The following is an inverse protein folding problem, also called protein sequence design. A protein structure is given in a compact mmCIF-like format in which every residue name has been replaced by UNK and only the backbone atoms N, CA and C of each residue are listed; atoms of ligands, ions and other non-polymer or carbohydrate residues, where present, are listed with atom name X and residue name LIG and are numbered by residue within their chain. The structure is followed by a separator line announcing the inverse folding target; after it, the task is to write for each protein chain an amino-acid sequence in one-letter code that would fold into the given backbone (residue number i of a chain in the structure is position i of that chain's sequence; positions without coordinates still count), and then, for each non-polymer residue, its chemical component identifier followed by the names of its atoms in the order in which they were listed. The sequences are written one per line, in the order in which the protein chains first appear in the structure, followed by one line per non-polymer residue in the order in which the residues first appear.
data_IF_497105057608
#
_entry.id   IF_497105057608
#
_cell.length_a   1.000
_cell.length_b   1.000
_cell.length_c   1.000
_cell.angle_alpha   90.00
_cell.angle_beta   90.00
_cell.angle_gamma   90.00
#
_symmetry.space_group_name_H-M   'P 1'
#
loop_
_entity.id
_entity.type
_entity.pdbx_description
1 polymer ?
#
# COMPACT_ATOMS: atom_id res chain seq x y z
N UNK A 1 12.94 -4.76 9.76
CA UNK A 1 11.66 -4.25 9.88
C UNK A 1 11.55 -2.76 10.18
N UNK A 2 10.63 -2.10 9.83
CA UNK A 2 10.34 -1.22 10.73
C UNK A 2 8.94 -0.36 10.59
N UNK A 3 8.06 -0.48 10.12
CA UNK A 3 6.12 -0.63 10.46
C UNK A 3 5.94 0.14 11.07
N UNK A 4 6.35 1.43 10.32
CA UNK A 4 5.94 2.42 10.79
C UNK A 4 6.82 3.09 11.68
N UNK A 5 7.46 2.62 12.92
CA UNK A 5 7.88 3.01 13.94
C UNK A 5 9.36 3.71 13.23
N UNK A 6 9.87 3.80 11.96
CA UNK A 6 11.31 4.60 11.77
C UNK A 6 10.78 5.29 10.89
N UNK A 7 10.11 6.23 10.89
CA UNK A 7 9.52 7.68 10.00
C UNK A 7 9.93 8.73 10.23
N UNK A 8 9.60 8.70 11.47
CA UNK A 8 10.03 10.02 12.18
C UNK A 8 11.34 9.63 12.87
N UNK A 9 12.04 11.18 13.48
CA UNK A 9 13.29 11.52 14.18
C UNK A 9 12.66 10.94 15.77
N UNK A 10 13.61 10.68 16.40
CA UNK A 10 13.39 10.25 17.78
C UNK A 10 15.05 11.09 18.50
N UNK A 11 14.58 11.54 19.83
CA UNK A 11 15.51 12.48 20.40
C UNK A 11 16.98 11.63 20.61
N UNK A 12 16.75 10.13 20.56
CA UNK A 12 18.58 9.67 20.41
C UNK A 12 19.05 9.87 19.03
N UNK A 13 18.56 10.23 17.73
CA UNK A 13 19.48 10.96 16.84
C UNK A 13 20.00 11.67 17.37
N UNK A 14 18.98 13.11 17.57
CA UNK A 14 19.73 14.47 17.46
C UNK A 14 20.61 14.39 18.84
N UNK A 15 20.15 13.27 20.21
CA UNK A 15 21.76 13.65 20.71
C UNK A 15 22.62 13.08 20.50
N UNK A 16 22.68 11.70 19.74
CA UNK A 16 23.99 11.12 18.59
C UNK A 16 24.76 12.16 17.71
N UNK A 17 23.87 12.39 17.43
CA UNK A 17 24.19 13.95 16.62
C UNK A 17 25.15 14.91 17.38
N UNK A 18 24.71 15.80 17.97
CA UNK A 18 25.39 16.79 18.98
C UNK A 18 26.17 16.12 19.19
N UNK A 19 26.25 15.10 20.04
CA UNK A 19 27.55 14.64 20.64
C UNK A 19 28.65 14.40 19.77
N UNK A 20 28.42 13.42 19.05
CA UNK A 20 29.17 13.58 17.79
C UNK A 20 29.95 14.79 17.16
N UNK A 21 29.04 15.68 16.87
CA UNK A 21 29.68 17.05 16.89
C UNK A 21 30.69 18.02 17.69
N UNK A 22 30.31 17.35 19.40
CA UNK A 22 30.99 18.44 20.26
C UNK A 22 32.41 17.02 20.75
N UNK A 23 32.03 16.28 20.48
CA UNK A 23 33.27 15.26 20.45
C UNK A 23 34.53 15.42 19.65
N UNK A 24 33.66 15.62 18.30
CA UNK A 24 34.33 15.39 16.72
C UNK A 24 34.24 13.99 16.75
N UNK A 25 33.97 12.57 17.22
CA UNK A 25 34.08 11.38 16.78
C UNK A 25 32.36 11.08 17.16
N UNK A 26 32.97 9.29 16.25
CA UNK A 26 31.40 8.87 15.95
C UNK A 26 30.51 8.84 17.33
N UNK A 27 29.51 8.91 17.44
CA UNK A 27 28.85 8.03 18.76
C UNK A 27 27.78 7.03 18.46
N UNK A 28 27.59 6.02 18.92
CA UNK A 28 26.16 5.25 18.51
C UNK A 28 25.40 5.17 19.85
N UNK A 29 24.03 5.41 19.39
CA UNK A 29 23.02 5.00 20.00
C UNK A 29 22.03 3.78 19.37
N UNK A 30 21.94 2.81 20.66
CA UNK A 30 20.60 2.08 20.27
C UNK A 30 19.62 1.47 21.81
N UNK A 31 18.56 1.88 21.53
CA UNK A 31 17.54 1.76 22.05
C UNK A 31 17.26 0.29 22.92
N UNK A 32 17.18 -0.18 24.32
CA UNK A 32 16.46 -1.33 24.53
C UNK A 32 15.00 -1.56 24.61
N UNK A 33 14.67 -2.58 24.23
CA UNK A 33 13.45 -2.93 24.23
C UNK A 33 11.83 -2.45 24.82
N UNK A 34 12.52 -1.78 26.23
CA UNK A 34 11.44 -1.06 27.15
C UNK A 34 11.09 0.17 26.69
N UNK A 35 12.69 0.89 26.11
CA UNK A 35 12.74 2.52 25.94
C UNK A 35 11.90 2.66 24.23
N UNK A 36 12.02 1.17 23.21
CA UNK A 36 11.46 1.33 22.26
C UNK A 36 9.52 1.06 22.35
N UNK A 37 9.32 0.18 22.97
CA UNK A 37 7.89 0.40 23.25
C UNK A 37 7.46 1.25 24.27
N UNK A 38 7.95 1.87 25.03
CA UNK A 38 7.33 2.64 25.94
C UNK A 38 7.62 4.90 25.55
N UNK A 39 8.58 4.97 24.37
CA UNK A 39 9.19 6.56 24.04
C UNK A 39 8.96 6.37 22.57
N UNK A 40 8.96 5.55 21.78
CA UNK A 40 8.89 5.47 20.39
C UNK A 40 6.91 5.95 19.67
N UNK A 41 6.97 6.11 18.45
CA UNK A 41 5.83 6.38 17.70
C UNK A 41 4.83 5.03 18.12
N UNK A 42 3.87 4.97 18.88
CA UNK A 42 2.54 4.30 19.80
C UNK A 42 1.84 4.19 17.93
N UNK A 43 1.13 3.22 18.37
CA UNK A 43 -0.53 3.21 17.52
C UNK A 43 -1.16 2.44 18.53
N UNK A 44 -3.03 2.68 18.25
CA UNK A 44 -3.60 3.41 17.84
C UNK A 44 -4.57 4.41 18.40
N UNK A 45 -4.55 4.61 19.42
CA UNK A 45 -5.48 5.10 20.58
C UNK A 45 -6.59 6.17 19.73
N UNK A 46 -7.78 5.69 18.97
CA UNK A 46 -8.80 6.08 18.51
C UNK A 46 -9.77 5.72 19.24
N UNK A 47 -10.87 6.64 19.77
CA UNK A 47 -12.02 6.47 20.54
C UNK A 47 -12.85 6.87 19.35
N UNK A 48 -13.54 6.23 18.68
CA UNK A 48 -14.72 6.47 18.05
C UNK A 48 -16.26 6.19 18.40
N UNK A 49 -17.01 6.98 18.17
CA UNK A 49 -18.36 6.99 17.83
C UNK A 49 -18.75 6.81 16.87
N UNK A 50 -19.08 5.66 16.34
CA UNK A 50 -19.56 5.43 14.68
C UNK A 50 -20.74 5.01 14.53
N UNK A 51 -21.90 6.22 13.82
CA UNK A 51 -23.05 5.75 13.51
C UNK A 51 -23.48 5.58 11.90
N UNK A 52 -23.71 4.69 11.34
CA UNK A 52 -24.51 4.48 10.43
C UNK A 52 -26.01 4.47 10.31
N UNK A 53 -26.71 5.13 9.47
CA UNK A 53 -28.00 4.96 9.01
C UNK A 53 -28.50 4.02 7.67
N UNK A 54 -29.65 3.27 7.89
CA UNK A 54 -30.06 2.26 7.06
C UNK A 54 -31.48 2.15 6.96
N UNK A 55 -31.94 1.89 5.73
CA UNK A 55 -33.07 1.89 5.66
C UNK A 55 -33.78 0.34 6.45
N UNK A 56 -35.52 -0.31 6.56
CA UNK A 56 -35.44 -1.22 7.09
C UNK A 56 -35.21 -2.81 6.17
N UNK A 57 -35.14 -2.74 5.17
CA UNK A 57 -34.37 -3.42 4.44
C UNK A 57 -32.83 -3.45 3.59
N UNK A 58 -32.58 -2.53 4.68
CA UNK A 58 -30.78 -2.88 5.16
C UNK A 58 -30.05 -2.23 3.81
N UNK A 59 -30.32 -0.89 2.78
CA UNK A 59 -29.59 0.54 2.42
C UNK A 59 -29.19 1.27 3.07
N UNK A 60 -27.93 1.22 2.84
CA UNK A 60 -26.96 2.66 3.89
C UNK A 60 -27.61 3.82 3.00
N UNK A 61 -28.45 4.51 4.00
CA UNK A 61 -28.07 6.27 3.53
C UNK A 61 -27.46 6.98 4.07
N UNK A 62 -26.45 6.45 5.18
CA UNK A 62 -25.52 7.76 6.10
C UNK A 62 -24.29 7.06 7.24
N UNK A 63 -23.41 8.32 7.05
CA UNK A 63 -22.23 7.72 8.24
C UNK A 63 -22.37 8.95 8.81
N UNK A 64 -21.87 8.44 10.10
CA UNK A 64 -21.64 9.55 11.16
C UNK A 64 -20.43 9.18 11.97
N UNK A 65 -19.05 10.21 12.30
CA UNK A 65 -18.37 9.60 12.87
C UNK A 65 -17.81 10.56 13.98
N UNK A 66 -17.81 10.92 15.34
CA UNK A 66 -16.99 11.44 16.25
C UNK A 66 -15.92 10.47 16.65
N UNK A 67 -14.77 10.92 16.65
CA UNK A 67 -13.38 10.46 16.87
C UNK A 67 -12.64 11.42 18.03
N UNK A 68 -12.32 11.17 18.99
CA UNK A 68 -11.23 11.60 19.86
C UNK A 68 -10.03 10.94 19.94
N UNK A 69 -8.80 11.34 19.66
CA UNK A 69 -7.63 11.31 19.02
C UNK A 69 -6.57 11.56 20.07
N UNK A 70 -6.33 10.54 20.96
CA UNK A 70 -4.88 10.97 22.22
C UNK A 70 -3.66 10.87 21.18
N UNK A 71 -3.11 11.81 21.58
CA UNK A 71 -1.90 11.58 20.36
C UNK A 71 -0.85 12.12 21.39
N UNK A 72 -0.74 11.76 23.01
CA UNK A 72 -0.01 11.82 24.24
C UNK A 72 1.04 13.25 24.03
N UNK A 73 1.75 13.75 24.64
CA UNK A 73 2.45 14.70 25.37
C UNK A 73 2.97 15.25 24.43
N UNK A 74 2.75 15.13 23.05
CA UNK A 74 3.34 15.80 21.69
C UNK A 74 3.12 15.58 20.73
N UNK A 75 2.51 16.30 19.90
CA UNK A 75 1.82 15.94 18.56
C UNK A 75 3.01 15.56 17.41
N UNK A 76 3.76 14.36 17.35
CA UNK A 76 4.21 13.54 16.45
C UNK A 76 3.99 12.47 15.94
N UNK A 77 2.47 12.77 15.33
CA UNK A 77 1.85 11.89 14.60
C UNK A 77 2.10 11.81 12.95
N UNK A 78 3.09 10.99 12.10
CA UNK A 78 3.63 11.49 11.17
C UNK A 78 2.00 11.14 10.22
N UNK A 79 2.49 12.37 9.65
CA UNK A 79 1.29 11.90 8.77
C UNK A 79 1.69 13.72 7.67
N UNK A 80 0.55 13.38 6.27
CA UNK A 80 1.25 14.41 5.68
C UNK A 80 0.45 15.75 5.70
N UNK A 81 0.94 16.65 6.14
CA UNK A 81 1.26 17.89 6.56
C UNK A 81 -0.59 19.22 6.78
N UNK A 82 -1.25 18.78 5.56
CA UNK A 82 -2.51 19.15 5.58
C UNK A 82 -3.69 17.84 6.24
N UNK A 83 -3.37 17.02 6.58
CA UNK A 83 -4.52 15.91 6.85
C UNK A 83 -4.15 15.42 8.47
N UNK A 84 -4.48 16.13 9.25
CA UNK A 84 -3.94 15.58 10.92
C UNK A 84 -4.76 14.58 11.33
N UNK A 85 -5.71 14.28 10.84
CA UNK A 85 -6.35 12.49 10.81
C UNK A 85 -5.87 11.54 10.46
N UNK A 86 -4.85 11.58 9.39
CA UNK A 86 -4.79 10.67 8.14
C UNK A 86 -5.85 10.75 7.20
N UNK A 87 -5.84 9.84 6.65
CA UNK A 87 -6.97 9.11 5.59
C UNK A 87 -7.74 8.36 6.32
N UNK A 88 -8.33 9.03 7.70
CA UNK A 88 -9.49 8.47 8.26
C UNK A 88 -10.91 8.84 7.50
N UNK A 89 -10.87 9.30 6.87
CA UNK A 89 -11.81 10.15 6.27
C UNK A 89 -12.68 9.18 5.07
N UNK A 90 -11.73 7.53 4.81
CA UNK A 90 -11.86 6.81 4.04
C UNK A 90 -13.03 5.64 4.60
N UNK A 91 -13.39 5.89 6.07
CA UNK A 91 -14.00 5.41 6.71
C UNK A 91 -15.43 4.67 5.88
N UNK A 92 -16.40 5.89 4.71
CA UNK A 92 -17.06 5.13 3.87
C UNK A 92 -16.70 3.77 3.46
N UNK A 93 -15.47 3.06 3.84
CA UNK A 93 -14.84 1.74 2.87
C UNK A 93 -15.74 1.60 1.71
N UNK A 94 -15.61 0.26 1.83
CA UNK A 94 -16.27 -0.19 0.14
C UNK A 94 -17.45 -0.11 -0.15
N UNK A 95 -18.23 0.25 0.57
CA UNK A 95 -19.94 0.48 0.41
C UNK A 95 -20.18 2.52 -0.05
N UNK A 96 -21.07 2.03 -1.38
CA UNK A 96 -22.18 3.31 -1.82
C UNK A 96 -22.71 3.74 -0.60
N UNK A 97 -22.06 4.28 0.23
CA UNK A 97 -22.96 5.73 0.95
C UNK A 97 -22.85 7.38 0.77
N UNK A 98 -24.35 7.69 0.40
CA UNK A 98 -24.51 8.64 -0.43
C UNK A 98 -23.95 10.22 0.22
N UNK A 99 -24.09 10.37 1.86
CA UNK A 99 -23.88 10.92 2.69
C UNK A 99 -23.51 10.45 3.86
N UNK A 100 -21.98 11.64 4.23
CA UNK A 100 -21.36 11.29 5.08
C UNK A 100 -20.37 12.18 6.36
N UNK A 101 -20.13 12.35 7.18
CA UNK A 101 -19.32 12.99 7.82
C UNK A 101 -18.35 12.23 8.81
N UNK A 102 -17.21 13.31 9.38
CA UNK A 102 -16.58 12.48 10.50
C UNK A 102 -16.05 14.16 10.80
N UNK A 103 -15.65 14.46 12.07
CA UNK A 103 -15.11 14.65 13.42
C UNK A 103 -13.68 14.32 14.11
N UNK A 104 -12.46 15.05 14.29
CA UNK A 104 -11.51 13.87 14.69
C UNK A 104 -11.46 15.20 15.26
N UNK A 105 -11.16 15.40 17.14
CA UNK A 105 -10.59 15.90 18.10
C UNK A 105 -9.57 15.33 18.96
N UNK A 106 -8.35 15.87 18.19
CA UNK A 106 -6.76 15.56 19.00
C UNK A 106 -6.80 15.84 20.43
N UNK A 107 -6.29 15.71 21.50
CA UNK A 107 -6.08 16.08 22.73
C UNK A 107 -4.50 15.28 23.27
N UNK A 108 -4.39 16.15 23.90
CA UNK A 108 -3.00 15.57 24.30
C UNK A 108 -3.09 15.25 25.86
N UNK A 109 -1.87 14.04 26.25
CA UNK A 109 -2.05 12.95 27.86
C UNK A 109 -0.67 13.12 28.28
N UNK A 110 -0.23 12.79 29.39
CA UNK A 110 1.15 12.15 29.66
C UNK A 110 1.15 10.57 29.28
N UNK A 111 1.50 10.63 28.05
CA UNK A 111 1.88 9.50 26.96
C UNK A 111 2.85 9.74 26.19
N UNK A 112 3.90 8.95 25.67
CA UNK A 112 4.37 8.87 24.57
C UNK A 112 4.13 9.58 23.46
N UNK A 113 4.15 10.32 22.41
CA UNK A 113 3.52 10.79 21.05
C UNK A 113 3.93 9.71 20.19
N UNK A 114 3.14 9.33 19.33
CA UNK A 114 2.53 8.67 18.23
C UNK A 114 1.17 8.95 17.51
N UNK A 115 0.66 7.79 17.21
CA UNK A 115 -0.58 7.72 16.63
C UNK A 115 -0.86 7.11 15.24
N UNK A 116 -0.05 7.30 14.48
CA UNK A 116 0.70 6.91 12.74
C UNK A 116 1.68 5.98 12.85
N UNK A 117 1.13 4.78 13.07
CA UNK A 117 2.38 3.43 13.19
C UNK A 117 2.01 2.16 12.93
N UNK A 118 2.60 1.25 12.32
CA UNK A 118 2.04 -0.30 12.46
C UNK A 118 1.21 -0.66 11.61
N UNK A 119 1.30 -0.39 10.11
CA UNK A 119 0.85 -0.76 9.19
C UNK A 119 -0.44 -0.24 9.09
N UNK A 120 -0.38 1.40 9.48
CA UNK A 120 -2.24 1.66 9.91
C UNK A 120 -2.63 2.74 8.44
N UNK A 121 -1.60 2.76 7.38
CA UNK A 121 -1.81 3.64 6.19
C UNK A 121 -2.14 5.06 6.48
N UNK A 122 -1.72 6.06 6.98
CA UNK A 122 -2.26 7.18 7.80
C UNK A 122 -3.88 6.86 8.03
N UNK A 123 -4.77 6.37 9.29
CA UNK A 123 -5.56 6.00 10.42
C UNK A 123 -6.43 5.57 9.27
N UNK A 124 -6.33 4.61 8.54
CA UNK A 124 -6.58 3.54 7.24
C UNK A 124 -7.32 2.35 8.23
N UNK A 125 -6.76 1.84 9.26
CA UNK A 125 -6.76 0.78 10.18
C UNK A 125 -8.08 1.36 10.86
N UNK A 126 -8.23 2.29 11.87
CA UNK A 126 -8.98 2.72 12.69
C UNK A 126 -10.40 3.02 11.27
N UNK A 127 -10.54 3.50 9.97
CA UNK A 127 -11.59 3.64 9.43
C UNK A 127 -12.26 2.32 9.23
N UNK A 128 -11.39 1.22 8.32
CA UNK A 128 -11.60 -0.05 8.54
C UNK A 128 -12.14 -0.65 9.59
N UNK A 129 -11.49 -0.61 10.98
CA UNK A 129 -12.60 -1.31 11.78
C UNK A 129 -13.59 -0.80 11.92
N UNK A 130 -13.77 0.76 12.52
CA UNK A 130 -15.14 1.67 12.23
C UNK A 130 -16.05 0.96 11.51
N UNK A 131 -16.17 1.17 10.01
CA UNK A 131 -17.02 0.88 9.66
C UNK A 131 -17.51 -0.72 9.45
N UNK A 132 -16.52 -1.94 8.94
CA UNK A 132 -16.58 -3.05 9.38
C UNK A 132 -17.56 -3.67 10.44
N UNK A 133 -16.85 -2.83 12.03
CA UNK A 133 -17.94 -2.80 12.76
C UNK A 133 -18.85 -2.27 12.97
N UNK A 134 -19.29 -1.05 12.36
CA UNK A 134 -20.86 -0.88 12.36
C UNK A 134 -21.40 -1.18 11.52
N UNK A 135 -20.80 -1.89 10.05
CA UNK A 135 -21.84 -3.27 9.10
C UNK A 135 -22.26 -4.60 9.99
N UNK A 136 -21.38 -4.91 10.65
CA UNK A 136 -21.76 -6.10 11.70
C UNK A 136 -22.58 -5.63 12.49
N UNK A 137 -22.60 -4.76 13.27
CA UNK A 137 -23.74 -3.98 14.22
C UNK A 137 -25.16 -3.92 14.06
N UNK A 138 -25.21 -2.92 12.77
CA UNK A 138 -26.29 -3.12 11.68
C UNK A 138 -26.92 -3.57 11.42
N UNK A 139 -26.25 -5.24 10.64
CA UNK A 139 -26.76 -6.52 9.95
C UNK A 139 -27.51 -7.20 11.17
N UNK A 140 -27.07 -7.12 12.56
CA UNK A 140 -27.44 -8.06 14.29
C UNK A 140 -29.24 -7.11 14.58
N UNK A 141 -28.90 -5.56 14.52
CA UNK A 141 -29.80 -4.74 14.46
C UNK A 141 -30.87 -5.11 13.78
N UNK A 142 -30.91 -5.13 12.25
CA UNK A 142 -31.75 -5.21 11.13
C UNK A 142 -32.25 -6.92 10.97
N UNK A 143 -31.50 -7.71 11.89
CA UNK A 143 -31.74 -9.38 12.11
C UNK A 143 -31.11 -9.99 10.68
N UNK A 144 -30.23 -9.23 9.60
CA UNK A 144 -29.85 -9.51 8.35
C UNK A 144 -28.34 -10.36 8.62
N UNK A 145 -28.27 -11.08 7.73
CA UNK A 145 -27.24 -12.22 7.72
C UNK A 145 -25.54 -10.68 7.49
N UNK A 146 -24.74 -10.85 8.08
CA UNK A 146 -23.45 -9.88 7.86
C UNK A 146 -22.82 -9.17 6.34
N UNK A 147 -22.77 -10.80 5.59
CA UNK A 147 -22.50 -10.92 4.31
C UNK A 147 -23.60 -10.20 3.03
N UNK A 148 -24.54 -10.69 3.64
CA UNK A 148 -25.87 -10.45 2.65
C UNK A 148 -25.94 -8.72 2.76
N UNK A 149 -26.11 -8.23 3.92
CA UNK A 149 -25.76 -6.81 4.19
C UNK A 149 -24.71 -5.88 3.20
N UNK A 150 -23.79 -6.50 3.57
CA UNK A 150 -22.63 -6.27 2.91
C UNK A 150 -22.57 -5.96 1.29
N UNK A 151 -23.39 -6.94 0.81
CA UNK A 151 -22.91 -7.32 -0.83
C UNK A 151 -24.37 -6.41 -0.94
N UNK A 152 -25.52 -5.65 -0.40
CA UNK A 152 -26.42 -5.30 -0.63
C UNK A 152 -26.08 -3.82 -0.56
N UNK A 153 -24.96 -3.27 -0.21
CA UNK A 153 -24.27 -1.66 -0.26
C UNK A 153 -22.77 -2.07 -0.77
N UNK A 154 -22.23 -2.82 -1.40
CA UNK A 154 -21.11 -2.59 -1.65
C UNK A 154 -20.81 -2.05 -3.04
N UNK A 155 -20.05 -0.70 -3.63
CA UNK A 155 -20.06 0.03 -4.33
C UNK A 155 -20.19 -1.61 -5.55
N UNK A 156 -20.35 -0.88 -6.44
CA UNK A 156 -20.28 -1.97 -7.44
C UNK A 156 -19.23 -1.36 -8.95
N UNK A 157 -19.03 -2.51 -9.55
CA UNK A 157 -17.82 -2.75 -10.66
C UNK A 157 -17.58 -1.68 -11.54
N UNK A 158 -19.12 -1.06 -12.18
CA UNK A 158 -19.37 -0.23 -13.24
C UNK A 158 -19.51 1.17 -12.92
N UNK A 159 -19.33 1.26 -11.12
CA UNK A 159 -19.48 2.64 -10.78
C UNK A 159 -18.03 2.88 -10.41
N UNK A 160 -16.65 2.43 -10.98
CA UNK A 160 -15.36 3.05 -11.03
C UNK A 160 -14.77 3.79 -11.83
N UNK A 161 -14.32 4.82 -12.04
CA UNK A 161 -13.77 5.35 -10.71
C UNK A 161 -14.63 6.01 -10.10
N UNK A 162 -14.85 5.86 -8.43
CA UNK A 162 -15.79 6.00 -7.47
C UNK A 162 -15.81 7.36 -6.69
N UNK A 163 -16.60 8.44 -7.00
CA UNK A 163 -15.94 8.98 -6.05
C UNK A 163 -17.27 8.91 -4.84
N UNK A 164 -16.31 8.89 -3.27
CA UNK A 164 -16.93 8.63 -2.08
C UNK A 164 -17.80 10.29 -1.90
N UNK A 165 -18.26 9.99 -0.33
CA UNK A 165 -18.66 11.00 0.03
C UNK A 165 -17.94 12.06 0.79
N UNK A 166 -16.78 11.21 1.35
CA UNK A 166 -16.07 12.20 1.59
C UNK A 166 -14.94 12.92 0.33
N UNK A 167 -15.01 12.40 -1.40
CA UNK A 167 -14.23 13.25 -2.04
C UNK A 167 -13.29 12.68 -2.35
N UNK A 168 -12.68 11.23 -2.49
CA UNK A 168 -11.87 9.97 -2.41
C UNK A 168 -12.59 9.57 -3.84
N UNK A 169 -11.84 9.57 -4.95
CA UNK A 169 -11.84 8.92 -6.04
C UNK A 169 -11.50 7.53 -5.98
N UNK A 170 -12.00 6.82 -5.91
CA UNK A 170 -11.26 5.15 -5.70
C UNK A 170 -11.20 4.94 -7.11
N UNK A 171 -10.04 4.32 -7.84
CA UNK A 171 -9.62 3.80 -8.81
C UNK A 171 -10.05 3.21 -9.77
N UNK A 172 -10.54 1.70 -8.93
CA UNK A 172 -10.68 0.29 -9.32
C UNK A 172 -11.14 -0.21 -8.37
N UNK A 173 -12.30 -1.62 -8.55
CA UNK A 173 -12.90 -2.71 -8.00
C UNK A 173 -13.81 -3.55 -8.16
N UNK A 174 -13.36 -4.80 -7.77
CA UNK A 174 -14.52 -5.75 -8.07
C UNK A 174 -14.59 -6.40 -6.51
N UNK A 175 -15.94 -5.88 -5.62
CA UNK A 175 -16.09 -6.17 -4.51
C UNK A 175 -16.57 -7.71 -4.53
N UNK A 176 -17.60 -7.92 -5.50
CA UNK A 176 -18.84 -8.81 -5.38
C UNK A 176 -18.39 -9.85 -5.86
N UNK A 177 -16.99 -9.93 -6.53
CA UNK A 177 -16.46 -11.09 -7.12
C UNK A 177 -15.50 -11.55 -6.10
N UNK A 178 -14.71 -10.42 -5.09
CA UNK A 178 -14.20 -11.04 -4.11
C UNK A 178 -14.77 -11.65 -2.65
N UNK A 179 -16.16 -10.81 -2.29
CA UNK A 179 -16.87 -10.95 -1.51
C UNK A 179 -17.30 -12.66 -1.55
N UNK A 180 -17.87 -12.76 -2.66
CA UNK A 180 -18.46 -14.48 -2.97
C UNK A 180 -17.26 -15.45 -2.97
N UNK A 181 -16.17 -14.98 -3.38
CA UNK A 181 -14.60 -16.15 -3.69
C UNK A 181 -14.60 -16.04 -2.45
N UNK A 182 -14.62 -15.38 -1.41
CA UNK A 182 -14.29 -15.56 0.03
C UNK A 182 -14.85 -16.48 0.61
N UNK A 183 -16.42 -16.28 0.70
CA UNK A 183 -17.62 -16.74 1.19
C UNK A 183 -17.41 -18.48 1.01
N UNK A 184 -17.49 -18.60 -0.82
CA UNK A 184 -17.42 -19.90 -1.42
C UNK A 184 -16.20 -20.71 -0.49
N UNK A 185 -15.33 -20.22 -0.99
CA UNK A 185 -13.82 -20.57 -0.29
C UNK A 185 -13.81 -21.60 1.59
N UNK A 186 -14.39 -20.54 1.83
CA UNK A 186 -14.75 -20.95 3.35
C UNK A 186 -16.06 -21.61 3.51
N UNK A 187 -16.56 -21.67 2.71
CA UNK A 187 -17.98 -23.02 2.74
C UNK A 187 -19.03 -22.03 3.89
N UNK A 188 -19.14 -20.55 3.60
CA UNK A 188 -19.78 -20.09 4.33
C UNK A 188 -21.32 -20.27 5.27
N UNK A 189 -22.23 -20.53 4.30
CA UNK A 189 -23.64 -21.10 4.49
C UNK A 189 -23.57 -22.28 5.44
N UNK A 190 -22.24 -23.45 5.23
CA UNK A 190 -22.15 -24.32 5.96
C UNK A 190 -21.48 -24.10 8.07
N UNK A 191 -20.72 -22.77 7.71
CA UNK A 191 -19.81 -22.05 8.50
C UNK A 191 -21.29 -21.83 9.52
N UNK A 192 -22.32 -20.99 8.71
CA UNK A 192 -23.74 -20.58 9.47
C UNK A 192 -24.70 -21.45 10.57
N UNK A 193 -24.76 -22.67 9.30
CA UNK A 193 -25.58 -23.56 9.84
C UNK A 193 -24.53 -24.80 11.21
N UNK A 194 -23.42 -24.74 10.97
CA UNK A 194 -23.14 -25.04 12.13
C UNK A 194 -22.64 -24.61 13.76
N UNK A 195 -22.53 -23.06 13.37
CA UNK A 195 -22.28 -22.20 14.34
C UNK A 195 -23.91 -22.29 15.28
N UNK A 196 -25.14 -22.05 14.37
CA UNK A 196 -26.24 -22.05 14.92
C UNK A 196 -26.76 -23.35 15.47
N UNK A 197 -26.09 -24.58 15.08
CA UNK A 197 -25.81 -25.55 16.03
C UNK A 197 -25.10 -25.95 17.56
N UNK A 198 -24.20 -25.43 16.82
CA UNK A 198 -23.31 -24.61 18.57
C UNK A 198 -23.88 -23.88 19.24
N UNK A 199 -24.67 -22.91 18.95
CA UNK A 199 -25.76 -21.62 19.80
C UNK A 199 -26.61 -22.83 20.45
N UNK A 200 -27.37 -23.74 19.66
CA UNK A 200 -28.48 -24.52 20.21
C UNK A 200 -27.62 -25.91 21.12
N UNK A 201 -26.60 -26.39 21.02
CA UNK A 201 -25.61 -26.95 22.08
C UNK A 201 -25.54 -26.26 23.48
N UNK A 202 -25.29 -25.01 23.03
CA UNK A 202 -24.75 -24.05 24.09
C UNK A 202 -25.87 -23.75 24.88
N UNK A 203 -26.55 -23.49 24.87
CA UNK A 203 -28.20 -23.30 25.12
C UNK A 203 -28.93 -24.59 25.98
N UNK A 204 -28.18 -25.89 25.76
CA UNK A 204 -29.03 -27.19 25.89
C UNK A 204 -27.49 -27.55 27.26
N UNK A 205 -26.47 -26.59 27.33
CA UNK A 205 -25.68 -26.70 28.39
C UNK A 205 -24.90 -28.25 28.39
N UNK A 206 -25.05 -28.45 26.73
CA UNK A 206 -23.48 -29.43 25.71
C UNK A 206 -22.51 -29.23 25.93
N UNK A 207 -22.32 -27.68 25.68
CA UNK A 207 -20.70 -27.59 25.18
C UNK A 207 -21.11 -25.44 26.10
N UNK A 208 -19.68 -25.49 25.94
CA UNK A 208 -19.38 -24.06 26.99
C UNK A 208 -18.18 -23.35 26.00
N UNK A 209 -18.32 -23.60 24.30
CA UNK A 209 -17.19 -23.06 23.20
C UNK A 209 -18.49 -22.80 22.76
N UNK A 210 -18.66 -21.40 22.52
CA UNK A 210 -18.99 -20.47 21.38
C UNK A 210 -18.49 -20.46 20.04
N UNK A 211 -19.16 -20.23 18.70
CA UNK A 211 -18.24 -20.30 17.41
C UNK A 211 -18.90 -18.98 17.09
N UNK A 212 -17.77 -18.11 16.68
CA UNK A 212 -17.53 -16.83 15.66
C UNK A 212 -17.25 -16.67 14.41
N UNK A 213 -17.62 -16.32 13.58
CA UNK A 213 -17.66 -16.05 11.83
C UNK A 213 -17.41 -14.42 11.85
N UNK A 214 -16.23 -13.52 11.87
CA UNK A 214 -15.55 -12.51 11.37
C UNK A 214 -15.13 -12.23 9.85
N UNK A 215 -16.02 -11.38 9.29
CA UNK A 215 -16.27 -11.03 8.29
C UNK A 215 -15.53 -9.26 8.10
N UNK A 216 -14.57 -9.27 7.36
CA UNK A 216 -13.95 -7.80 6.99
C UNK A 216 -14.04 -7.71 5.20
N UNK A 217 -14.78 -7.00 4.77
CA UNK A 217 -14.55 -6.64 3.16
C UNK A 217 -13.95 -5.11 3.66
N UNK A 218 -13.02 -4.53 2.84
CA UNK A 218 -12.35 -3.36 3.21
C UNK A 218 -11.77 -2.59 2.09
N UNK A 219 -11.46 -1.61 1.87
CA UNK A 219 -10.86 -0.69 0.60
C UNK A 219 -10.06 0.25 1.48
N UNK A 220 -8.76 0.14 1.08
CA UNK A 220 -7.49 0.35 1.50
C UNK A 220 -7.53 1.77 0.67
N UNK A 221 -6.43 2.94 0.87
CA UNK A 221 -6.18 4.26 0.35
C UNK A 221 -4.67 4.05 0.59
N UNK A 222 -4.06 3.87 -0.73
CA UNK A 222 -2.33 3.50 -0.26
C UNK A 222 -1.87 4.34 -1.34
N UNK A 223 -0.38 4.67 -1.53
CA UNK A 223 0.29 5.66 -2.44
C UNK A 223 0.51 7.08 -2.09
N UNK A 224 0.19 7.43 -1.03
CA UNK A 224 -0.02 8.44 -0.11
C UNK A 224 1.33 9.66 -1.11
N UNK A 225 0.79 10.89 -1.55
CA UNK A 225 0.82 10.96 -3.32
C UNK A 225 0.31 12.47 -3.59
N UNK A 226 -0.58 12.46 -4.27
CA UNK A 226 -0.63 14.11 -5.09
C UNK A 226 0.02 15.02 -4.53
N UNK A 227 0.78 15.76 -5.20
CA UNK A 227 1.36 16.98 -4.76
C UNK A 227 0.35 18.40 -4.47
N UNK A 228 -1.05 18.38 -4.99
CA UNK A 228 -1.97 19.24 -4.87
C UNK A 228 -2.44 19.05 -2.89
N UNK A 229 -2.18 17.90 -2.59
CA UNK A 229 -2.75 18.02 -1.40
C UNK A 229 -2.10 16.86 -0.31
N UNK A 230 -0.77 16.42 -0.87
CA UNK A 230 -0.07 15.45 0.09
C UNK A 230 1.28 15.78 0.01
N UNK A 231 1.79 16.60 1.52
CA UNK A 231 3.13 16.80 1.34
C UNK A 231 3.48 16.47 2.91
N UNK A 232 4.87 16.09 3.31
CA UNK A 232 5.50 16.20 4.32
C UNK A 232 6.07 17.15 4.63
N UNK A 233 5.52 18.02 5.67
CA UNK A 233 6.45 19.25 6.06
C UNK A 233 7.40 20.44 4.63
N UNK A 234 6.26 20.70 3.94
CA UNK A 234 6.24 21.34 2.80
C UNK A 234 6.68 20.61 1.46
N UNK A 235 7.47 19.14 1.53
CA UNK A 235 7.78 18.37 0.62
C UNK A 235 6.50 17.88 -0.16
N UNK A 236 6.40 18.03 -1.39
CA UNK A 236 5.21 16.42 -2.19
C UNK A 236 5.61 15.90 -2.25
N UNK A 237 4.62 14.55 -1.98
CA UNK A 237 5.34 13.04 -1.76
C UNK A 237 4.83 12.55 -3.16
N UNK A 238 6.04 13.02 -3.84
CA UNK A 238 6.79 12.50 -4.86
C UNK A 238 7.39 10.96 -4.89
N UNK A 239 7.85 10.56 -5.45
CA UNK A 239 8.84 9.54 -5.10
C UNK A 239 10.14 9.41 -6.35
N UNK A 240 10.61 8.52 -6.46
CA UNK A 240 11.84 8.65 -7.64
C UNK A 240 12.44 7.32 -8.08
N UNK A 241 13.24 7.11 -8.79
CA UNK A 241 13.89 5.77 -9.63
C UNK A 241 15.32 6.77 -10.63
N UNK A 242 16.30 6.73 -10.38
CA UNK A 242 17.61 6.39 -11.33
C UNK A 242 17.74 5.14 -11.79
N UNK A 243 17.69 5.21 -13.10
CA UNK A 243 18.38 3.93 -13.46
C UNK A 243 19.42 4.09 -14.48
N UNK A 244 20.81 3.36 -14.54
CA UNK A 244 21.94 3.55 -15.32
C UNK A 244 22.15 2.24 -16.08
N UNK A 245 22.24 2.02 -17.50
CA UNK A 245 22.69 0.89 -18.01
C UNK A 245 24.00 0.74 -17.99
N UNK A 246 25.04 0.00 -17.59
CA UNK A 246 26.55 -0.14 -18.25
C UNK A 246 26.15 -0.71 -19.48
N UNK A 247 28.05 -0.42 -20.08
CA UNK A 247 27.85 -0.81 -21.41
C UNK A 247 27.95 -2.32 -21.55
N UNK A 248 28.04 -3.02 -20.90
CA UNK A 248 27.81 -4.84 -20.94
C UNK A 248 26.10 -5.12 -21.21
N UNK A 249 25.41 -4.69 -20.68
CA UNK A 249 24.27 -4.98 -20.37
C UNK A 249 23.22 -4.70 -19.07
N UNK A 250 24.24 -5.01 -17.68
CA UNK A 250 23.76 -4.83 -16.74
C UNK A 250 23.80 -3.32 -16.09
N UNK A 251 22.92 -3.45 -14.92
CA UNK A 251 22.60 -1.71 -14.50
C UNK A 251 22.83 -1.49 -13.10
N UNK A 252 22.36 -0.39 -12.79
CA UNK A 252 21.89 -0.14 -11.48
C UNK A 252 21.08 1.02 -11.32
N UNK A 253 20.36 0.54 -10.34
CA UNK A 253 18.89 1.49 -9.83
C UNK A 253 18.98 1.95 -8.55
N UNK A 254 18.63 2.87 -8.53
CA UNK A 254 18.75 3.72 -6.94
C UNK A 254 17.37 4.26 -7.35
N UNK A 255 16.43 4.13 -5.77
CA UNK A 255 15.34 4.57 -5.38
C UNK A 255 15.46 5.65 -3.97
N UNK A 256 14.31 6.73 -4.13
CA UNK A 256 13.96 7.74 -2.87
C UNK A 256 13.03 6.73 -2.19
N UNK A 257 13.03 5.87 -1.98
CA UNK A 257 11.95 4.63 -0.97
C UNK A 257 13.15 3.79 -0.23
N UNK A 258 13.30 3.63 0.63
CA UNK A 258 13.96 2.75 1.87
C UNK A 258 13.44 1.25 2.13
N UNK A 259 13.80 -0.05 1.91
CA UNK A 259 13.29 -1.09 2.00
C UNK A 259 13.49 -1.48 3.85
N UNK A 260 12.41 -2.18 4.23
CA UNK A 260 12.85 -2.40 5.75
C UNK A 260 12.70 -3.87 6.11
N UNK A 261 12.39 -4.86 4.53
CA UNK A 261 12.38 -6.05 4.92
C UNK A 261 11.02 -6.78 3.65
N UNK A 262 10.53 -5.74 2.65
CA UNK A 262 9.51 -5.59 2.05
C UNK A 262 10.02 -6.31 0.74
N UNK A 263 11.31 -6.64 0.64
CA UNK A 263 11.72 -7.09 -0.68
C UNK A 263 12.17 -6.11 -2.24
N UNK A 264 12.18 -4.76 -1.75
CA UNK A 264 12.49 -3.84 -2.95
C UNK A 264 13.79 -4.22 -3.72
N UNK A 265 14.62 -4.65 -3.02
CA UNK A 265 15.88 -5.24 -4.00
C UNK A 265 15.49 -6.05 -5.10
N UNK A 266 14.77 -7.01 -4.49
CA UNK A 266 13.95 -7.79 -5.90
C UNK A 266 13.03 -7.55 -6.46
N UNK A 267 12.19 -7.10 -5.91
CA UNK A 267 10.72 -6.50 -6.83
C UNK A 267 10.78 -5.28 -7.72
N UNK A 268 12.16 -4.65 -7.56
CA UNK A 268 11.93 -3.32 -8.82
C UNK A 268 13.20 -4.00 -9.57
N UNK A 269 13.81 -4.77 -9.58
CA UNK A 269 14.37 -5.40 -10.53
C UNK A 269 14.20 -6.06 -11.59
N UNK A 270 12.99 -6.76 -10.62
CA UNK A 270 11.71 -7.26 -11.77
C UNK A 270 10.78 -6.45 -12.64
N UNK A 271 10.71 -5.38 -12.06
CA UNK A 271 9.73 -3.90 -13.20
C UNK A 271 10.70 -4.06 -13.89
N UNK A 272 12.14 -3.88 -13.93
CA UNK A 272 13.37 -3.16 -14.93
C UNK A 272 13.18 -4.47 -15.81
N UNK A 273 13.40 -5.51 -15.53
CA UNK A 273 13.61 -6.39 -16.25
C UNK A 273 12.33 -7.21 -17.05
N UNK A 274 11.11 -6.71 -17.17
CA UNK A 274 10.11 -6.90 -17.79
C UNK A 274 10.05 -5.33 -18.55
N UNK A 275 10.59 -4.00 -18.35
CA UNK A 275 10.28 -3.18 -19.10
C UNK A 275 11.22 -2.90 -20.06
N UNK A 276 12.69 -3.62 -19.82
CA UNK A 276 13.59 -3.39 -20.62
C UNK A 276 14.49 -4.76 -21.15
N UNK A 277 13.19 -5.71 -20.94
CA UNK A 277 14.01 -7.39 -20.73
C UNK A 277 15.45 -7.39 -20.79
N UNK A 278 16.20 -7.18 -19.74
CA UNK A 278 17.36 -7.07 -18.99
C UNK A 278 16.99 -8.18 -17.80
N UNK A 279 17.81 -9.36 -17.48
CA UNK A 279 17.64 -10.03 -16.37
C UNK A 279 17.48 -9.78 -15.10
N UNK A 280 16.79 -9.51 -14.48
CA UNK A 280 16.67 -8.78 -12.75
C UNK A 280 17.84 -9.57 -12.22
N UNK A 281 18.57 -10.51 -12.48
CA UNK A 281 20.05 -10.68 -11.67
C UNK A 281 20.82 -9.56 -12.42
N UNK A 282 20.99 -8.89 -13.17
CA UNK A 282 22.06 -8.54 -14.14
C UNK A 282 21.29 -6.70 -13.51
N UNK A 283 20.72 -6.35 -12.52
CA UNK A 283 20.18 -5.03 -12.20
C UNK A 283 20.35 -5.26 -10.59
N UNK A 284 21.34 -4.45 -10.47
CA UNK A 284 21.61 -3.58 -8.85
C UNK A 284 20.74 -2.78 -8.32
N UNK A 285 19.77 -3.31 -7.43
CA UNK A 285 19.33 -2.26 -6.75
C UNK A 285 19.71 -1.59 -5.09
N UNK A 286 19.78 -0.20 -5.49
CA UNK A 286 19.77 0.85 -3.84
C UNK A 286 19.03 1.37 -3.41
N UNK A 287 19.15 1.38 -1.97
CA UNK A 287 18.32 2.56 -1.36
C UNK A 287 19.09 3.09 -0.12
N UNK A 288 18.79 4.20 0.14
CA UNK A 288 19.01 4.87 1.65
C UNK A 288 20.11 5.07 1.78
N UNK A 289 20.93 5.86 0.89
CA UNK A 289 22.53 6.59 0.43
C UNK A 289 21.57 7.72 0.01
N UNK A 290 21.79 8.74 0.99
CA UNK A 290 21.37 10.37 0.33
C UNK A 290 22.31 11.14 -0.41
N UNK A 291 23.28 10.29 -0.21
CA UNK A 291 24.52 11.02 -1.34
C UNK A 291 24.04 10.44 -3.39
N UNK A 292 23.76 9.05 -2.76
CA UNK A 292 23.77 8.91 -4.44
C UNK A 292 22.16 7.74 -4.38
N UNK A 293 21.60 8.23 -3.79
CA UNK A 293 19.69 7.69 -4.07
C UNK A 293 19.40 8.95 -4.66
N UNK A 294 18.71 8.98 -5.85
CA UNK A 294 17.33 10.56 -5.85
C UNK A 294 17.10 10.32 -4.85
N UNK A 295 16.08 11.76 -4.58
CA UNK A 295 14.87 11.90 -3.83
C UNK A 295 14.03 11.74 -3.91
N UNK A 296 13.29 10.85 -2.06
CA UNK A 296 12.07 10.42 -2.00
C UNK A 296 11.81 10.60 -0.70
N UNK A 297 10.26 9.94 -0.55
CA UNK A 297 10.19 10.12 0.80
C UNK A 297 9.72 9.19 1.37
N UNK A 298 10.48 8.07 1.01
CA UNK A 298 10.82 6.68 1.70
C UNK A 298 9.66 5.83 1.85
N UNK A 299 9.64 4.76 2.87
CA UNK A 299 8.71 3.46 2.27
C UNK A 299 7.56 3.94 3.95
N UNK A 300 6.23 4.17 3.83
CA UNK A 300 5.49 3.63 4.87
C UNK A 300 4.40 3.91 4.14
N UNK A 301 3.08 3.76 4.62
CA UNK A 301 1.77 3.55 4.11
C UNK A 301 1.65 3.08 2.49
N UNK A 302 2.33 2.00 2.32
CA UNK A 302 2.39 0.88 1.17
C UNK A 302 2.74 1.89 0.04
N UNK A 303 3.40 2.88 0.37
CA UNK A 303 3.50 4.21 -1.06
C UNK A 303 4.60 3.36 -2.02
N UNK A 304 5.56 2.55 -1.77
CA UNK A 304 6.72 2.11 -2.17
C UNK A 304 6.19 1.75 -3.89
N UNK A 305 5.47 0.92 -4.11
CA UNK A 305 4.92 0.29 -5.24
C UNK A 305 4.26 1.31 -6.13
N UNK A 306 3.06 2.04 -5.49
CA UNK A 306 2.37 3.27 -5.88
C UNK A 306 3.34 4.47 -6.84
N UNK A 307 4.00 4.99 -6.06
CA UNK A 307 4.82 5.77 -6.26
C UNK A 307 6.76 5.50 -6.92
N UNK A 308 7.02 4.72 -6.28
CA UNK A 308 8.81 4.25 -7.01
C UNK A 308 8.75 3.34 -7.75
N UNK A 309 7.57 2.33 -7.93
CA UNK A 309 7.44 1.32 -8.70
C UNK A 309 7.10 1.82 -10.14
N UNK A 310 5.94 2.83 -9.97
CA UNK A 310 5.71 4.23 -11.07
C UNK A 310 6.64 4.45 -11.98
N UNK A 311 7.56 5.00 -10.67
CA UNK A 311 8.79 6.04 -11.34
C UNK A 311 9.87 5.16 -12.17
N UNK A 312 9.97 3.68 -11.11
CA UNK A 312 11.18 2.55 -12.20
C UNK A 312 10.48 2.57 -13.41
N UNK A 313 9.15 1.80 -13.45
CA UNK A 313 8.76 1.98 -14.80
C UNK A 313 9.05 3.03 -15.69
N UNK A 314 8.29 4.40 -15.11
CA UNK A 314 8.58 5.57 -16.23
C UNK A 314 9.91 5.69 -16.59
N UNK A 315 10.83 5.26 -15.68
CA UNK A 315 12.16 5.53 -16.11
C UNK A 315 13.01 5.00 -17.28
N UNK A 316 12.35 3.47 -16.74
CA UNK A 316 12.55 2.05 -17.80
C UNK A 316 12.23 2.95 -19.00
N UNK A 317 10.88 3.13 -19.51
CA UNK A 317 9.97 3.58 -20.59
C UNK A 317 10.86 4.68 -21.41
N UNK A 318 11.64 5.58 -20.52
CA UNK A 318 12.76 6.75 -21.19
C UNK A 318 13.83 5.57 -21.88
N UNK A 319 14.32 4.95 -21.56
CA UNK A 319 15.37 4.07 -21.71
C UNK A 319 15.34 3.53 -22.97
N UNK A 320 13.83 3.11 -22.85
CA UNK A 320 13.82 1.90 -23.70
C UNK A 320 12.80 2.62 -25.26
N UNK A 321 12.59 4.16 -24.96
CA UNK A 321 12.67 5.09 -26.08
C UNK A 321 13.59 5.03 -26.48
N UNK A 322 14.60 5.34 -25.94
CA UNK A 322 16.24 5.92 -26.36
C UNK A 322 16.71 4.71 -26.94
N UNK A 323 16.42 3.80 -26.61
CA UNK A 323 16.96 2.23 -27.08
C UNK A 323 16.35 2.29 -28.28
N UNK A 324 14.98 2.48 -28.59
CA UNK A 324 14.81 2.46 -30.10
C UNK A 324 14.99 2.90 -30.85
N UNK A 325 15.26 4.15 -30.69
CA UNK A 325 16.22 5.32 -31.27
C UNK A 325 17.47 4.63 -31.81
N UNK A 326 17.83 4.13 -31.13
CA UNK A 326 19.20 3.66 -31.38
C UNK A 326 18.70 2.17 -32.14
N UNK A 327 18.02 1.16 -31.77
CA UNK A 327 17.90 0.15 -32.45
C UNK A 327 17.28 0.64 -34.28
N UNK A 328 16.83 1.61 -34.46
CA UNK A 328 16.07 2.34 -35.67
C UNK A 328 16.94 2.73 -36.72
N UNK A 329 18.23 3.63 -36.04
CA UNK A 329 19.38 3.51 -36.42
C UNK A 329 20.34 3.01 -37.12
N UNK A 330 20.57 1.65 -36.17
CA UNK A 330 21.48 0.68 -36.68
C UNK A 330 20.66 -0.52 -36.96
N UNK A 331 19.19 -0.83 -37.47
CA UNK A 331 18.76 -0.99 -37.78
C UNK A 331 17.91 -0.34 -39.45
N UNK A 332 18.95 1.09 -39.55
CA UNK A 332 18.31 1.91 -41.08
C UNK A 332 16.81 1.93 -41.33
N UNK A 333 16.09 1.82 -40.18
CA UNK A 333 14.77 1.91 -40.62
C UNK A 333 14.17 3.13 -39.85
N UNK A 334 12.66 3.41 -40.07
CA UNK A 334 11.93 4.50 -39.32
C UNK A 334 11.39 3.44 -37.82
N UNK A 335 11.16 4.43 -36.69
CA UNK A 335 11.14 3.99 -34.67
C UNK A 335 10.05 3.21 -34.80
N UNK A 336 9.06 3.31 -35.94
CA UNK A 336 7.57 2.93 -36.15
C UNK A 336 7.91 1.83 -36.82
N UNK A 337 8.69 1.31 -37.87
CA UNK A 337 8.59 -0.23 -38.09
C UNK A 337 9.07 -1.08 -37.20
N UNK A 338 9.44 -0.44 -36.06
CA UNK A 338 9.77 -1.55 -34.93
C UNK A 338 8.66 -2.14 -33.85
N UNK A 339 9.02 -3.30 -33.88
CA UNK A 339 8.16 -3.79 -32.41
C UNK A 339 9.26 -4.76 -32.25
N UNK A 340 8.74 -4.47 -30.04
CA UNK A 340 9.11 -4.46 -28.95
C UNK A 340 8.94 -6.37 -28.67
N UNK A 341 9.98 -7.19 -28.75
CA UNK A 341 9.93 -8.88 -28.58
C UNK A 341 10.55 -8.99 -27.29
N UNK A 342 10.20 -9.53 -26.25
CA UNK A 342 10.67 -9.26 -24.68
C UNK A 342 12.18 -8.69 -24.46
N UNK A 343 12.92 -8.68 -25.45
CA UNK A 343 14.40 -8.36 -25.23
C UNK A 343 14.88 -7.67 -26.14
N UNK A 344 14.35 -7.09 -27.26
CA UNK A 344 14.31 -6.91 -28.45
C UNK A 344 13.68 -5.87 -29.16
N UNK A 345 14.31 -5.23 -29.98
CA UNK A 345 13.66 -4.58 -31.31
C UNK A 345 13.54 -5.57 -32.55
N UNK A 346 12.35 -5.73 -33.27
CA UNK A 346 12.67 -6.30 -34.43
C UNK A 346 12.04 -5.48 -35.65
N UNK A 347 12.25 -5.56 -36.61
CA UNK A 347 11.47 -4.92 -37.52
C UNK A 347 10.54 -5.68 -38.04
N UNK A 348 8.83 -4.95 -38.51
CA UNK A 348 7.97 -5.27 -38.79
C UNK A 348 7.94 -5.71 -39.60
N UNK A 349 7.84 -7.43 -39.63
CA UNK A 349 7.47 -8.40 -41.52
C UNK A 349 9.03 -8.79 -41.23
N UNK A 350 10.38 -8.84 -40.87
CA UNK A 350 11.34 -9.01 -41.08
C UNK A 350 11.93 -9.27 -39.81
N UNK A 351 11.46 -10.63 -39.19
CA UNK A 351 11.68 -10.62 -37.41
C UNK A 351 13.07 -11.59 -37.24
N UNK A 352 14.16 -11.53 -38.87
CA UNK A 352 15.55 -11.89 -38.50
C UNK A 352 16.59 -10.36 -37.97
N UNK A 353 15.73 -9.28 -38.54
CA UNK A 353 16.39 -8.43 -38.77
C UNK A 353 16.12 -7.35 -37.11
N UNK A 354 16.86 -7.38 -36.00
CA UNK A 354 17.21 -7.07 -34.35
C UNK A 354 17.59 -6.49 -33.95
N UNK A 355 17.80 -6.06 -32.84
CA UNK A 355 18.56 -5.50 -31.59
C UNK A 355 18.41 -5.84 -30.48
N UNK A 356 18.86 -6.39 -29.60
CA UNK A 356 18.86 -7.17 -28.37
C UNK A 356 19.35 -5.46 -27.53
N UNK A 357 18.71 -5.53 -26.21
CA UNK A 357 18.69 -4.29 -25.17
C UNK A 357 20.32 -4.25 -24.69
N UNK A 358 20.82 -5.78 -24.85
CA UNK A 358 22.02 -5.63 -24.63
C UNK A 358 23.06 -5.09 -25.79
N UNK A 359 22.90 -5.50 -27.00
CA UNK A 359 23.47 -4.77 -27.87
C UNK A 359 23.23 -3.50 -27.64
N UNK A 360 21.97 -3.02 -27.62
CA UNK A 360 21.61 -1.47 -27.89
C UNK A 360 22.14 -0.64 -26.45
N UNK A 361 22.36 -1.29 -25.68
CA UNK A 361 23.13 -0.67 -24.24
C UNK A 361 24.86 -0.63 -24.73
N UNK A 362 25.48 -1.48 -25.08
CA UNK A 362 26.89 -1.47 -26.08
C UNK A 362 26.89 -0.15 -26.69
N UNK A 363 26.07 -0.17 -27.67
CA UNK A 363 25.92 0.89 -28.72
C UNK A 363 25.60 2.55 -28.32
N UNK A 364 25.08 2.42 -27.25
CA UNK A 364 24.85 3.18 -27.01
C UNK A 364 26.20 4.19 -25.72
N UNK A 365 27.74 3.24 -25.98
CA UNK A 365 28.40 4.02 -25.27
C UNK A 365 29.67 3.73 -26.94
N UNK A 366 29.06 2.75 -27.46
CA UNK A 366 30.38 2.33 -28.70
C UNK A 366 30.25 3.40 -29.84
N UNK A 367 29.01 3.44 -30.36
CA UNK A 367 28.47 3.50 -32.07
C UNK A 367 26.67 4.57 -31.77
N UNK A 368 26.75 5.79 -30.93
CA UNK A 368 25.96 6.14 -30.83
C UNK A 368 25.30 7.22 -31.77
N UNK A 369 24.09 7.42 -32.09
CA UNK A 369 23.62 8.17 -33.01
C UNK A 369 23.75 9.61 -33.29
N UNK A 370 23.84 10.05 -34.41
CA UNK A 370 24.40 11.49 -34.22
C UNK A 370 22.74 12.47 -33.72
N UNK A 371 23.79 13.34 -33.09
CA UNK A 371 22.95 13.81 -32.05
C UNK A 371 22.47 13.61 -30.58
N UNK A 372 22.68 12.50 -30.68
CA UNK A 372 22.20 11.99 -28.96
C UNK A 372 23.36 11.95 -28.40
N UNK A 373 22.93 11.88 -26.95
CA UNK A 373 23.83 11.86 -25.65
C UNK A 373 24.42 10.42 -25.69
N UNK A 374 25.94 9.68 -25.34
CA UNK A 374 26.43 8.71 -25.26
C UNK A 374 25.75 8.83 -23.73
N UNK A 375 25.67 6.73 -23.67
CA UNK A 375 25.10 6.28 -22.29
C UNK A 375 23.63 5.59 -22.40
N UNK A 376 23.17 4.77 -21.47
CA UNK A 376 21.70 4.74 -21.29
C UNK A 376 21.16 4.46 -19.95
N UNK A 377 20.78 5.80 -20.15
CA UNK A 377 20.08 6.03 -18.63
C UNK A 377 19.25 6.91 -18.45
N UNK A 378 18.14 7.23 -17.23
CA UNK A 378 17.26 7.90 -17.14
C UNK A 378 16.72 8.30 -15.75
N UNK A 379 16.43 9.12 -15.26
CA UNK A 379 15.47 9.62 -14.27
C UNK A 379 13.92 9.49 -14.01
N UNK A 380 13.65 9.80 -12.82
CA UNK A 380 12.24 9.72 -13.29
C UNK A 380 11.94 10.34 -11.86
N UNK A 381 11.05 11.25 -11.73
CA UNK A 381 10.66 11.47 -10.30
C UNK A 381 8.86 12.14 -10.36
N UNK A 382 7.57 11.08 -9.50
CA UNK A 382 6.78 10.69 -10.16
C UNK A 382 5.86 11.00 -9.35
N UNK A 383 5.19 12.55 -9.38
CA UNK A 383 3.94 12.51 -8.77
C UNK A 383 2.54 11.93 -9.08
N UNK A 384 2.59 10.91 -8.23
CA UNK A 384 1.23 10.32 -8.51
C UNK A 384 -0.02 11.13 -8.76
N UNK A 385 -0.95 10.56 -9.80
CA UNK A 385 -2.22 11.39 -10.19
C UNK A 385 -3.14 11.07 -8.95
N UNK A 386 -3.27 10.01 -8.66
CA UNK A 386 -4.43 10.26 -7.19
C UNK A 386 -3.22 8.82 -6.94
N UNK A 387 -4.13 8.37 -5.32
CA UNK A 387 -3.66 7.03 -4.56
C UNK A 387 -4.21 5.86 -5.51
N UNK A 388 -3.65 4.82 -5.00
CA UNK A 388 -4.12 3.44 -5.61
C UNK A 388 -5.02 2.52 -4.29
N UNK A 389 -6.14 2.57 -4.73
CA UNK A 389 -7.46 1.64 -4.04
C UNK A 389 -7.06 0.11 -3.67
N UNK A 390 -6.65 -0.69 -3.44
CA UNK A 390 -6.29 -1.86 -3.35
C UNK A 390 -7.68 -2.22 -2.31
N UNK A 391 -8.45 -3.53 -2.16
CA UNK A 391 -9.54 -4.17 -1.54
C UNK A 391 -9.07 -5.81 -0.79
N UNK A 392 -9.65 -6.07 -0.04
CA UNK A 392 -9.61 -7.46 0.90
C UNK A 392 -11.24 -7.33 1.11
N UNK A 393 -11.20 -9.29 0.87
CA UNK A 393 -12.30 -9.65 1.78
C UNK A 393 -11.70 -10.99 2.71
N UNK A 394 -11.71 -10.49 3.96
CA UNK A 394 -11.23 -11.48 4.87
C UNK A 394 -12.44 -12.22 5.77
N UNK A 395 -12.20 -13.59 6.15
CA UNK A 395 -13.33 -14.52 6.87
C UNK A 395 -12.23 -15.47 7.97
N UNK A 396 -12.58 -15.05 9.65
CA UNK A 396 -12.06 -15.85 10.16
C UNK A 396 -13.16 -16.34 11.00
N UNK A 397 -12.65 -17.15 11.09
CA UNK A 397 -13.70 -18.37 12.49
C UNK A 397 -12.57 -18.62 13.43
N UNK A 398 -13.46 -18.15 14.56
CA UNK A 398 -12.72 -18.35 15.63
C UNK A 398 -13.97 -19.71 16.37
N UNK A 399 -13.47 -20.02 17.37
CA UNK A 399 -14.41 -20.82 18.63
C UNK A 399 -13.22 -19.95 19.86
N UNK A 400 -14.56 -19.79 21.04
CA UNK A 400 -14.34 -19.12 21.89
C UNK A 400 -14.57 -20.06 23.72
N UNK A 401 -13.84 -19.93 24.19
CA UNK A 401 -13.84 -20.90 25.36
C UNK A 401 -14.88 -19.71 26.40
N UNK A 402 -15.96 -19.71 26.95
CA UNK A 402 -16.36 -18.53 27.62
C UNK A 402 -15.68 -18.43 29.34
N UNK A 403 -15.88 -20.17 29.62
CA UNK A 403 -15.12 -19.78 30.80
C UNK A 403 -13.85 -19.29 31.02
N UNK A 404 -12.87 -20.05 30.49
CA UNK A 404 -12.05 -19.00 30.24
C UNK A 404 -11.56 -17.73 29.90
N UNK A 405 -12.54 -17.47 28.74
CA UNK A 405 -11.87 -16.11 27.44
C UNK A 405 -11.03 -16.60 26.56
N UNK A 406 -10.69 -17.90 26.43
CA UNK A 406 -9.60 -18.36 25.85
C UNK A 406 -10.25 -18.12 23.69
N UNK A 407 -9.79 -17.81 23.24
CA UNK A 407 -9.64 -18.06 21.71
C UNK A 407 -9.43 -18.28 20.73
N UNK A 408 -9.45 -19.11 20.36
CA UNK A 408 -8.76 -20.13 19.00
C UNK A 408 -9.26 -19.62 17.78
N UNK A 409 -7.71 -19.00 17.13
CA UNK A 409 -8.15 -18.76 15.53
C UNK A 409 -8.60 -20.48 15.04
N UNK A 410 -10.18 -20.88 14.20
CA UNK A 410 -9.72 -22.14 13.67
C UNK A 410 -9.59 -21.90 12.14
N UNK A 411 -9.83 -20.86 11.85
CA UNK A 411 -9.29 -20.48 10.11
C UNK A 411 -9.27 -19.51 10.03
N UNK A 412 -8.29 -18.65 9.10
CA UNK A 412 -8.01 -17.43 8.74
C UNK A 412 -8.03 -17.58 7.18
N UNK A 413 -9.19 -16.67 6.40
CA UNK A 413 -8.64 -16.57 4.93
C UNK A 413 -8.92 -15.26 4.42
N UNK A 414 -7.68 -15.27 3.86
CA UNK A 414 -7.09 -13.43 3.69
C UNK A 414 -7.18 -13.61 1.88
N UNK A 415 -8.68 -13.04 1.34
CA UNK A 415 -8.10 -12.40 -0.44
C UNK A 415 -8.05 -11.20 -0.28
N UNK A 416 -6.72 -10.55 -0.98
CA UNK A 416 -6.30 -9.40 -1.49
C UNK A 416 -6.28 -9.31 -3.08
N UNK A 417 -7.04 -8.15 -3.24
CA UNK A 417 -6.57 -7.78 -4.48
C UNK A 417 -5.62 -5.96 -4.62
N UNK A 418 -4.65 -6.65 -4.87
CA UNK A 418 -3.79 -5.29 -5.18
C UNK A 418 -3.32 -4.84 -6.41
N UNK A 419 -4.24 -5.80 -7.48
CA UNK A 419 -3.87 -5.43 -9.23
C UNK A 419 -2.74 -6.24 -9.38
N UNK A 420 -2.18 -5.49 -10.22
CA UNK A 420 -1.10 -6.00 -10.82
C UNK A 420 0.04 -6.54 -9.91
N UNK A 421 0.29 -7.97 -9.72
CA UNK A 421 1.15 -8.64 -8.68
C UNK A 421 2.44 -8.80 -9.14
N UNK A 422 3.16 -7.85 -8.39
CA UNK A 422 5.01 -7.91 -9.29
C UNK A 422 5.49 -9.25 -8.92
N UNK A 423 5.26 -9.60 -7.66
CA UNK A 423 6.08 -10.74 -6.96
C UNK A 423 5.34 -11.71 -5.86
N UNK A 424 4.12 -12.43 -6.66
CA UNK A 424 3.68 -13.12 -5.45
C UNK A 424 3.91 -13.64 -4.10
N UNK A 425 5.26 -14.41 -4.50
CA UNK A 425 5.85 -14.75 -3.32
C UNK A 425 6.31 -13.88 -2.13
N UNK A 426 6.47 -12.46 -2.44
CA UNK A 426 6.62 -11.39 -1.70
C UNK A 426 5.30 -10.60 -1.25
N UNK A 427 4.42 -10.92 -1.71
CA UNK A 427 2.89 -10.55 -1.35
C UNK A 427 2.55 -11.74 -0.30
N UNK A 428 2.32 -13.12 -0.19
CA UNK A 428 2.52 -13.55 0.64
C UNK A 428 2.95 -13.88 1.96
#
# INVERSE_FOLDING_TARGET
GGFGKKVGAYPGYICSIVASIVTGRPVKWVEDRIENLSTTAFARDFYMETEIAATKDGKITGLRCNTIADHGAFDACANATKWPAGLFSIISGSYDIPAAHVSVDGVYTNKAPGGVAYRCSFRVTEAAYAIERAMDIMAQKLGMDPVEFRMKNLIRREQFPYTSAFGWVYDSGDYQTALNKAVETVGYKKLRAEQKQKQEAFKRGETREVMGIGVSFFTEIVGAGPSRNCDILGIAMFDSAEIRIHPTGSGICRLGTKSQGQGHETTYAQIIATELGIAADDIMIEEGNTDTAPYGLGTYGSRSTPVSGAATAMACRKIKAKAQMIAAYMLEVHDDDLEWDVDRFRVKGNPERFKTMTELAWAAYHEVPPGMEPGLEAINYYDPPNFTFPFGAYICVVDVDVDTGTTKVRRFYALDDCGTRINPMIIE
#
